data_IF_725162539930
#
_entry.id   IF_725162539930
#
_cell.length_a   1.000
_cell.length_b   1.000
_cell.length_c   1.000
_cell.angle_alpha   90.00
_cell.angle_beta   90.00
_cell.angle_gamma   90.00
#
_symmetry.space_group_name_H-M   'P 1'
#
loop_
_entity.id
_entity.type
_entity.pdbx_description
1 polymer ?
#
# COMPACT_ATOMS: atom_id res chain seq x y z
N UNK A 1 88.14 -18.18 20.64
CA UNK A 1 88.60 -17.50 19.37
C UNK A 1 87.79 -17.59 17.88
N UNK A 2 87.24 -16.07 17.87
CA UNK A 2 86.64 -16.32 16.15
C UNK A 2 85.61 -16.98 16.02
N UNK A 3 84.74 -15.72 15.74
CA UNK A 3 83.76 -15.28 14.73
C UNK A 3 83.65 -16.00 13.50
N UNK A 4 82.82 -16.63 13.01
CA UNK A 4 82.44 -16.59 11.17
C UNK A 4 81.50 -17.42 11.48
N UNK A 5 79.96 -17.20 10.10
CA UNK A 5 79.30 -16.18 9.66
C UNK A 5 78.04 -16.22 9.30
N UNK A 6 77.80 -15.11 8.96
CA UNK A 6 75.87 -14.82 8.80
C UNK A 6 75.81 -15.34 7.68
N UNK A 7 74.67 -15.36 7.63
CA UNK A 7 73.41 -15.55 6.23
C UNK A 7 72.35 -15.51 6.53
N UNK A 8 71.50 -13.80 7.14
CA UNK A 8 70.63 -13.65 6.50
C UNK A 8 69.54 -13.63 5.20
N UNK A 9 68.68 -14.96 5.20
CA UNK A 9 68.50 -14.67 4.00
C UNK A 9 66.73 -13.61 4.83
N UNK A 10 66.96 -12.42 4.31
CA UNK A 10 65.27 -11.45 4.36
C UNK A 10 64.43 -12.37 3.02
N UNK A 11 63.28 -12.54 3.51
CA UNK A 11 62.34 -13.13 2.45
C UNK A 11 61.54 -11.87 2.29
N UNK A 12 61.19 -11.55 1.07
CA UNK A 12 61.03 -10.40 0.39
C UNK A 12 58.91 -11.09 0.22
N UNK A 13 58.65 -10.68 1.40
CA UNK A 13 57.26 -11.18 1.31
C UNK A 13 56.19 -9.90 0.14
N UNK A 14 56.05 -10.44 -1.01
CA UNK A 14 55.93 -9.78 -1.97
C UNK A 14 53.97 -9.22 -1.68
N UNK A 15 53.69 -8.32 -0.40
CA UNK A 15 51.80 -8.53 -0.78
C UNK A 15 51.44 -8.17 -1.99
N UNK A 16 51.02 -9.23 -2.93
CA UNK A 16 50.19 -9.06 -4.01
C UNK A 16 48.71 -8.30 -3.39
N UNK A 17 48.85 -6.76 -3.46
CA UNK A 17 47.17 -6.21 -3.29
C UNK A 17 46.66 -6.62 -4.53
N UNK A 18 45.47 -7.53 -4.80
CA UNK A 18 44.66 -8.40 -5.46
C UNK A 18 43.63 -6.78 -5.24
N UNK A 19 43.51 -5.65 -5.61
CA UNK A 19 42.68 -4.90 -5.77
C UNK A 19 41.51 -5.60 -6.33
N UNK A 20 40.25 -6.04 -5.34
CA UNK A 20 39.00 -6.25 -5.75
C UNK A 20 38.22 -4.97 -6.18
N UNK A 21 38.45 -4.96 -7.42
CA UNK A 21 37.10 -4.26 -7.97
C UNK A 21 35.90 -5.04 -8.21
N UNK A 22 35.18 -4.76 -7.08
CA UNK A 22 33.77 -5.22 -6.87
C UNK A 22 33.29 -4.34 -8.00
N UNK A 23 32.34 -4.95 -8.46
CA UNK A 23 31.44 -4.30 -9.86
C UNK A 23 30.34 -3.82 -8.50
N UNK A 24 31.03 -2.08 -9.15
CA UNK A 24 29.69 -1.24 -7.96
C UNK A 24 28.33 -1.48 -8.93
N UNK A 25 27.28 -1.91 -7.99
CA UNK A 25 25.93 -2.74 -8.50
C UNK A 25 25.37 -0.84 -8.86
N UNK A 26 25.37 -0.92 -10.03
CA UNK A 26 24.92 0.79 -10.79
C UNK A 26 23.94 0.21 -10.62
N UNK A 27 23.18 0.94 -9.08
CA UNK A 27 21.68 1.18 -8.78
C UNK A 27 21.00 1.70 -9.88
N UNK A 28 19.98 1.29 -10.12
CA UNK A 28 18.78 1.08 -11.03
C UNK A 28 17.99 1.96 -10.09
N UNK A 29 18.07 3.54 -10.70
CA UNK A 29 17.05 4.53 -10.20
C UNK A 29 16.00 4.86 -11.09
N UNK A 30 14.50 3.96 -10.24
CA UNK A 30 13.56 4.40 -10.73
C UNK A 30 12.94 5.55 -10.53
N UNK A 31 12.68 5.98 -11.55
CA UNK A 31 11.64 7.69 -11.59
C UNK A 31 10.31 7.04 -11.83
N UNK A 32 9.56 7.87 -10.85
CA UNK A 32 7.92 7.63 -10.70
C UNK A 32 7.72 8.58 -10.96
N UNK A 33 6.49 8.47 -12.28
CA UNK A 33 6.08 9.83 -12.85
C UNK A 33 4.41 10.09 -12.13
N UNK A 34 4.13 11.08 -11.44
CA UNK A 34 3.20 11.25 -10.93
C UNK A 34 2.27 11.33 -11.65
N UNK A 35 0.71 11.05 -11.04
CA UNK A 35 -0.46 11.51 -11.24
C UNK A 35 -0.80 13.03 -11.92
N UNK A 36 -1.13 13.11 -13.15
CA UNK A 36 -1.99 14.36 -13.46
C UNK A 36 -3.12 14.71 -12.33
N UNK A 37 -2.67 15.95 -12.28
CA UNK A 37 -3.86 16.53 -11.09
C UNK A 37 -5.38 16.56 -11.76
N UNK A 38 -5.89 16.73 -13.15
CA UNK A 38 -7.55 16.17 -13.86
C UNK A 38 -7.64 15.21 -13.58
N UNK A 39 -7.20 13.98 -12.82
CA UNK A 39 -8.00 12.54 -12.47
C UNK A 39 -8.32 12.88 -11.16
N UNK A 40 -7.91 13.77 -10.24
CA UNK A 40 -8.69 14.26 -8.80
C UNK A 40 -10.35 14.06 -9.15
N UNK A 41 -10.70 15.00 -10.10
CA UNK A 41 -11.98 15.59 -10.34
C UNK A 41 -12.82 14.13 -10.69
N UNK A 42 -12.48 12.98 -11.04
CA UNK A 42 -12.66 11.84 -11.44
C UNK A 42 -12.91 10.60 -10.10
N UNK A 43 -12.42 11.41 -9.04
CA UNK A 43 -12.18 9.89 -7.96
C UNK A 43 -13.16 11.10 -6.56
N UNK A 44 -13.44 10.08 -5.47
CA UNK A 44 -13.81 10.71 -3.84
C UNK A 44 -12.72 11.97 -3.74
N UNK A 45 -12.67 12.50 -2.97
CA UNK A 45 -13.96 13.60 -2.72
C UNK A 45 -14.44 13.95 -3.90
N UNK A 46 -13.62 14.43 -4.55
CA UNK A 46 -13.92 15.92 -5.59
C UNK A 46 -15.13 15.29 -6.41
N UNK A 47 -15.51 13.48 -6.45
CA UNK A 47 -16.51 13.72 -7.21
C UNK A 47 -17.69 12.45 -6.33
N UNK A 48 -18.87 13.10 -6.19
CA UNK A 48 -19.58 12.25 -5.59
C UNK A 48 -19.41 10.20 -5.71
N UNK A 49 -19.10 10.19 -6.46
CA UNK A 49 -18.59 8.82 -7.32
C UNK A 49 -17.30 8.35 -7.85
N UNK A 50 -17.24 7.41 -7.83
CA UNK A 50 -15.56 6.75 -8.44
C UNK A 50 -15.77 6.70 -9.97
N UNK A 51 -15.96 7.59 -10.71
CA UNK A 51 -16.38 7.61 -12.33
C UNK A 51 -15.40 6.58 -12.98
N UNK A 52 -14.19 7.45 -12.75
CA UNK A 52 -12.62 6.79 -13.53
C UNK A 52 -12.97 5.15 -13.05
N UNK A 53 -13.15 5.00 -11.54
CA UNK A 53 -12.77 3.63 -11.62
C UNK A 53 -13.90 2.85 -12.47
N UNK A 54 -15.08 3.33 -12.26
CA UNK A 54 -16.62 2.82 -13.32
C UNK A 54 -16.09 2.45 -14.66
N UNK A 55 -15.76 3.56 -15.12
CA UNK A 55 -14.99 3.73 -16.58
C UNK A 55 -14.29 2.41 -16.96
N UNK A 56 -13.14 2.48 -16.02
CA UNK A 56 -12.14 0.95 -16.16
C UNK A 56 -13.20 -0.06 -16.31
N UNK A 57 -13.91 -0.70 -15.31
CA UNK A 57 -14.83 -1.77 -14.93
C UNK A 57 -15.38 -1.90 -16.29
N UNK A 58 -15.92 -0.92 -16.48
CA UNK A 58 -17.14 -0.80 -18.16
C UNK A 58 -15.84 -1.17 -19.16
N UNK A 59 -14.67 -0.51 -19.59
CA UNK A 59 -13.77 -0.88 -20.70
C UNK A 59 -13.26 -2.65 -20.49
N UNK A 60 -13.32 -3.01 -19.22
CA UNK A 60 -12.59 -4.14 -18.80
C UNK A 60 -13.59 -5.35 -19.54
N UNK A 61 -15.07 -5.28 -19.03
CA UNK A 61 -16.30 -5.98 -19.14
C UNK A 61 -16.85 -5.74 -20.71
N UNK A 62 -16.43 -4.84 -21.61
CA UNK A 62 -16.79 -4.59 -23.13
C UNK A 62 -15.50 -5.38 -23.82
N UNK A 63 -14.53 -4.98 -23.78
CA UNK A 63 -13.44 -5.94 -23.95
C UNK A 63 -13.17 -7.48 -23.92
N UNK A 64 -13.44 -8.17 -22.80
CA UNK A 64 -13.90 -9.31 -22.16
C UNK A 64 -14.78 -9.75 -23.12
N UNK A 65 -16.17 -9.28 -24.05
CA UNK A 65 -17.57 -9.69 -24.15
C UNK A 65 -17.16 -9.72 -25.90
N UNK A 66 -16.26 -8.63 -26.59
CA UNK A 66 -15.73 -8.43 -27.72
C UNK A 66 -14.92 -9.73 -27.77
N UNK A 67 -14.44 -9.86 -27.33
CA UNK A 67 -13.34 -11.68 -27.57
C UNK A 67 -14.01 -12.65 -27.30
N UNK A 68 -15.37 -12.68 -26.39
CA UNK A 68 -15.83 -13.93 -26.44
C UNK A 68 -16.53 -13.97 -27.15
N UNK A 69 -17.24 -13.07 -28.37
CA UNK A 69 -17.99 -13.13 -29.11
C UNK A 69 -17.58 -13.05 -30.90
N UNK A 70 -16.47 -12.24 -30.26
CA UNK A 70 -15.65 -12.56 -31.98
C UNK A 70 -15.01 -13.87 -31.93
N UNK A 71 -14.70 -14.62 -30.66
CA UNK A 71 -14.57 -16.11 -31.13
C UNK A 71 -15.80 -16.92 -31.23
N UNK A 72 -16.86 -16.84 -31.06
CA UNK A 72 -18.18 -17.29 -31.42
C UNK A 72 -18.91 -16.85 -32.57
N UNK A 73 -17.75 -16.04 -33.70
CA UNK A 73 -17.99 -15.53 -34.75
C UNK A 73 -19.76 -14.50 -34.43
N UNK A 74 -20.35 -14.40 -33.49
CA UNK A 74 -21.54 -13.29 -33.27
C UNK A 74 -21.50 -12.35 -34.01
N UNK A 75 -21.68 -11.99 -35.12
CA UNK A 75 -21.55 -10.48 -35.46
C UNK A 75 -22.49 -9.38 -34.59
N UNK A 76 -23.67 -9.55 -34.43
CA UNK A 76 -24.64 -8.40 -33.66
C UNK A 76 -23.91 -8.43 -32.67
N UNK A 77 -23.48 -9.32 -31.35
CA UNK A 77 -23.41 -8.87 -30.22
C UNK A 77 -21.64 -8.07 -30.14
N UNK A 78 -20.98 -8.76 -31.10
CA UNK A 78 -19.54 -8.27 -31.48
C UNK A 78 -19.69 -6.65 -31.94
N UNK A 79 -20.07 -6.43 -32.59
CA UNK A 79 -20.79 -4.65 -32.81
C UNK A 79 -20.95 -4.42 -31.75
N UNK A 80 -22.00 -4.98 -31.01
CA UNK A 80 -22.73 -4.14 -29.42
C UNK A 80 -21.47 -3.72 -28.81
N UNK A 81 -20.76 -5.05 -28.55
CA UNK A 81 -19.86 -4.64 -27.12
C UNK A 81 -18.48 -3.56 -28.00
N UNK A 82 -18.50 -3.89 -28.61
CA UNK A 82 -17.18 -2.70 -29.43
C UNK A 82 -17.77 -1.34 -29.81
N UNK A 83 -18.91 -1.05 -30.16
CA UNK A 83 -19.25 -0.13 -30.03
C UNK A 83 -19.56 0.97 -28.51
N UNK A 84 -19.57 0.17 -27.64
CA UNK A 84 -19.54 0.40 -26.40
C UNK A 84 -18.17 0.79 -25.97
N UNK A 85 -17.47 -0.49 -25.71
CA UNK A 85 -16.16 -0.17 -25.46
C UNK A 85 -15.23 1.26 -26.14
N UNK A 86 -15.70 1.33 -27.59
CA UNK A 86 -14.88 2.30 -28.61
C UNK A 86 -15.44 4.03 -27.82
N UNK A 87 -16.72 4.00 -27.35
CA UNK A 87 -17.91 5.50 -27.05
C UNK A 87 -16.94 5.20 -25.71
N UNK A 88 -16.10 4.59 -24.53
CA UNK A 88 -16.01 4.37 -23.23
C UNK A 88 -14.54 5.19 -23.72
N UNK A 89 -14.06 4.78 -24.53
CA UNK A 89 -12.27 4.40 -25.07
C UNK A 89 -11.93 5.86 -25.11
N UNK A 90 -12.81 6.40 -26.22
CA UNK A 90 -12.95 7.88 -26.50
C UNK A 90 -12.73 8.87 -25.95
N UNK A 91 -13.43 8.60 -24.72
CA UNK A 91 -13.85 9.74 -23.67
C UNK A 91 -12.70 9.81 -22.49
N UNK A 92 -11.61 8.80 -22.72
CA UNK A 92 -10.27 8.36 -21.67
C UNK A 92 -9.30 10.56 -22.05
N UNK A 93 -9.18 10.84 -23.11
CA UNK A 93 -8.57 11.69 -23.40
C UNK A 93 -8.96 13.06 -23.22
N UNK A 94 -10.29 12.80 -22.69
CA UNK A 94 -11.39 14.03 -22.16
C UNK A 94 -11.30 13.80 -21.28
N UNK A 95 -11.11 13.34 -20.48
CA UNK A 95 -11.33 12.53 -18.97
C UNK A 95 -9.52 12.78 -18.16
N UNK A 96 -8.95 12.57 -19.05
CA UNK A 96 -7.52 12.96 -18.36
C UNK A 96 -6.27 13.74 -19.47
N UNK A 97 -6.50 14.55 -19.76
CA UNK A 97 -6.58 15.23 -21.35
C UNK A 97 -4.62 15.03 -21.55
N UNK A 98 -4.03 14.95 -20.38
CA UNK A 98 -2.81 14.64 -19.91
C UNK A 98 -2.13 13.37 -20.84
N UNK A 99 -3.15 12.21 -20.64
CA UNK A 99 -3.11 10.98 -21.55
C UNK A 99 -3.41 10.94 -22.91
N UNK A 100 -4.00 11.95 -23.15
CA UNK A 100 -4.18 11.77 -24.51
C UNK A 100 -3.25 11.13 -25.84
N UNK A 101 -1.62 11.22 -25.61
CA UNK A 101 -1.14 10.51 -26.39
C UNK A 101 -0.51 9.13 -26.20
N UNK A 102 -1.15 8.67 -24.96
CA UNK A 102 -1.45 7.06 -24.22
C UNK A 102 -2.03 6.65 -24.92
N UNK A 103 -3.16 6.88 -25.33
CA UNK A 103 -4.64 6.46 -25.42
C UNK A 103 -4.85 6.01 -27.27
N UNK A 104 -3.99 4.47 -27.21
CA UNK A 104 -4.62 4.37 -29.36
C UNK A 104 -5.74 4.35 -29.64
N UNK A 105 -6.41 6.00 -29.87
CA UNK A 105 -7.71 5.84 -30.61
C UNK A 105 -7.97 5.58 -32.16
N UNK A 106 -6.96 5.07 -33.07
CA UNK A 106 -6.93 4.97 -33.75
C UNK A 106 -7.00 3.25 -34.08
N UNK A 107 -6.71 2.50 -32.96
CA UNK A 107 -6.58 1.11 -32.85
C UNK A 107 -8.35 1.06 -32.58
N UNK A 108 -8.59 1.60 -31.72
CA UNK A 108 -10.37 1.53 -31.15
C UNK A 108 -11.22 1.96 -32.28
N UNK A 109 -10.77 2.57 -33.34
CA UNK A 109 -11.44 2.74 -34.68
C UNK A 109 -11.37 1.62 -35.78
N UNK A 110 -9.86 1.04 -35.47
CA UNK A 110 -10.31 -0.01 -36.47
C UNK A 110 -10.71 -1.34 -35.60
N UNK A 111 -10.75 -1.46 -34.54
CA UNK A 111 -11.79 -2.41 -33.50
C UNK A 111 -13.08 -2.17 -34.13
N UNK A 112 -13.46 -0.55 -34.37
CA UNK A 112 -15.00 -0.23 -34.51
C UNK A 112 -15.46 -0.74 -35.88
N UNK A 113 -14.37 -0.57 -36.36
CA UNK A 113 -14.71 -0.81 -38.44
C UNK A 113 -14.56 -2.35 -38.50
N UNK A 114 -13.92 -3.05 -37.96
CA UNK A 114 -13.96 -4.55 -38.15
C UNK A 114 -14.98 -5.22 -37.54
N UNK A 115 -14.91 -4.56 -36.46
CA UNK A 115 -16.82 -5.47 -36.01
C UNK A 115 -17.62 -4.91 -36.45
N UNK A 116 -17.88 -3.70 -37.55
CA UNK A 116 -18.93 -3.06 -38.17
C UNK A 116 -18.82 -4.54 -39.53
N UNK A 117 -17.91 -4.53 -40.08
CA UNK A 117 -17.58 -5.59 -41.30
C UNK A 117 -17.65 -7.11 -40.75
N UNK A 118 -17.78 -7.75 -39.92
CA UNK A 118 -17.91 -8.91 -39.44
C UNK A 118 -16.46 -9.69 -39.60
N UNK A 119 -15.06 -8.96 -39.99
CA UNK A 119 -13.65 -9.19 -39.86
C UNK A 119 -13.31 -9.53 -38.61
N UNK A 120 -13.75 -10.68 -37.98
CA UNK A 120 -13.15 -11.00 -36.48
C UNK A 120 -11.69 -11.56 -36.30
N UNK A 121 -11.36 -11.43 -37.74
CA UNK A 121 -9.32 -11.76 -37.28
C UNK A 121 -8.85 -10.78 -37.23
N UNK A 122 -9.12 -9.29 -37.64
CA UNK A 122 -9.01 -8.39 -37.07
C UNK A 122 -9.54 -7.75 -36.25
N UNK A 123 -11.02 -7.79 -35.46
CA UNK A 123 -11.30 -7.63 -34.23
C UNK A 123 -10.32 -8.37 -33.43
N UNK A 124 -9.94 -9.79 -33.30
CA UNK A 124 -8.98 -9.92 -32.22
C UNK A 124 -7.83 -9.39 -32.65
N UNK A 125 -7.15 -9.24 -33.34
CA UNK A 125 -6.11 -8.98 -33.52
C UNK A 125 -6.20 -7.43 -33.00
N UNK A 126 -7.02 -6.37 -32.84
CA UNK A 126 -7.43 -5.22 -32.34
C UNK A 126 -7.37 -5.41 -30.60
N UNK A 127 -8.22 -5.97 -30.71
CA UNK A 127 -8.36 -6.30 -28.89
C UNK A 127 -7.06 -6.95 -28.72
N UNK A 128 -6.35 -7.52 -28.97
CA UNK A 128 -4.84 -7.91 -28.35
C UNK A 128 -4.06 -6.60 -28.13
N UNK A 129 -4.00 -5.82 -29.32
CA UNK A 129 -3.72 -4.22 -28.81
C UNK A 129 -4.05 -3.62 -27.81
N UNK A 130 -5.51 -3.32 -28.01
CA UNK A 130 -5.95 -2.41 -26.91
C UNK A 130 -5.31 -2.88 -25.36
N UNK A 131 -5.45 -4.21 -25.10
CA UNK A 131 -5.23 -4.85 -24.41
C UNK A 131 -3.21 -4.86 -23.95
N UNK A 132 -2.56 -4.52 -24.77
CA UNK A 132 -1.00 -4.39 -24.57
C UNK A 132 -1.36 -2.56 -23.98
N UNK A 133 -2.18 -1.52 -24.94
CA UNK A 133 -2.34 -0.37 -24.77
C UNK A 133 -2.58 -0.01 -23.08
N UNK A 134 -3.91 -0.82 -22.45
CA UNK A 134 -4.45 -0.93 -21.13
C UNK A 134 -3.00 -1.39 -19.95
N UNK A 135 -2.33 -2.49 -20.56
CA UNK A 135 -1.54 -3.05 -19.71
C UNK A 135 -0.11 -1.88 -19.44
N UNK A 136 0.12 -0.92 -20.60
CA UNK A 136 1.04 -0.39 -20.17
C UNK A 136 0.87 1.05 -19.55
N UNK A 137 -0.30 1.64 -19.42
CA UNK A 137 -0.89 2.63 -19.02
C UNK A 137 -1.31 2.67 -17.23
N UNK A 138 -1.67 0.71 -17.16
CA UNK A 138 -1.91 0.23 -15.85
C UNK A 138 -0.46 0.03 -15.42
N UNK A 139 0.63 -0.20 -16.20
CA UNK A 139 1.91 -0.88 -15.39
C UNK A 139 2.48 0.78 -14.76
N UNK A 140 2.27 1.46 -15.13
CA UNK A 140 2.49 2.97 -14.55
C UNK A 140 2.10 3.55 -13.50
N UNK A 141 0.38 3.81 -13.86
CA UNK A 141 -0.17 4.64 -12.79
C UNK A 141 -1.38 3.76 -12.11
N UNK A 142 -1.39 2.86 -12.40
CA UNK A 142 -2.64 2.03 -11.42
C UNK A 142 -2.47 2.04 -9.99
N UNK A 143 -0.61 1.50 -9.79
CA UNK A 143 -0.58 1.77 -8.54
C UNK A 143 -0.83 3.33 -8.01
N UNK A 144 0.05 4.39 -8.76
CA UNK A 144 0.43 5.30 -7.52
C UNK A 144 -1.53 5.55 -7.53
N UNK A 145 -2.61 5.53 -8.59
CA UNK A 145 -3.82 5.73 -8.42
C UNK A 145 -4.73 5.62 -7.40
N UNK A 146 -4.66 4.20 -7.38
CA UNK A 146 -4.74 3.44 -5.90
C UNK A 146 -4.51 4.14 -4.44
N UNK A 147 -2.71 4.24 -4.48
CA UNK A 147 -2.45 4.98 -3.32
C UNK A 147 -2.86 6.32 -3.28
N UNK A 148 -3.18 7.41 -4.14
CA UNK A 148 -3.27 8.52 -4.17
C UNK A 148 -5.16 8.42 -3.47
N UNK A 149 -5.84 7.49 -3.92
CA UNK A 149 -7.46 7.87 -4.22
C UNK A 149 -8.01 6.56 -3.32
N UNK A 150 -7.16 5.98 -2.87
CA UNK A 150 -7.63 4.83 -2.27
C UNK A 150 -7.54 4.51 -1.18
N UNK A 151 -6.22 4.88 -0.87
CA UNK A 151 -5.50 4.74 0.82
C UNK A 151 -6.21 5.82 1.57
N UNK A 152 -5.99 5.23 2.89
CA UNK A 152 -6.54 6.19 4.03
C UNK A 152 -5.32 7.41 4.17
N UNK A 153 -6.79 8.58 4.15
CA UNK A 153 -5.98 9.70 4.72
C UNK A 153 -6.55 10.37 6.39
N UNK A 154 -5.05 10.62 7.19
CA UNK A 154 -5.14 10.35 8.68
C UNK A 154 -5.45 12.08 8.81
N UNK A 155 -5.01 13.23 7.97
CA UNK A 155 -4.96 14.41 8.22
C UNK A 155 -6.61 14.80 8.78
N UNK A 156 -7.83 14.57 8.99
CA UNK A 156 -8.74 15.19 9.28
C UNK A 156 -9.48 14.36 10.46
N UNK A 157 -8.48 13.12 11.14
CA UNK A 157 -9.15 12.52 11.68
C UNK A 157 -8.18 12.78 13.41
N UNK A 158 -9.53 12.65 14.31
CA UNK A 158 -9.40 13.53 15.50
C UNK A 158 -9.65 12.35 16.21
N UNK A 159 -9.15 12.14 18.00
CA UNK A 159 -9.01 11.39 18.74
C UNK A 159 -9.46 11.82 20.26
N UNK A 160 -10.53 11.62 20.91
CA UNK A 160 -10.84 12.55 21.98
C UNK A 160 -9.30 11.63 23.10
N UNK A 161 -8.87 11.95 23.86
CA UNK A 161 -8.46 11.73 25.21
C UNK A 161 -8.82 11.41 26.27
N UNK A 162 -8.69 10.68 27.52
CA UNK A 162 -9.20 10.19 28.76
C UNK A 162 -10.36 11.66 29.05
N UNK A 163 -9.44 12.89 28.65
CA UNK A 163 -10.22 13.93 29.25
C UNK A 163 -11.83 14.70 28.51
N UNK A 164 -11.76 14.18 27.22
CA UNK A 164 -12.52 14.49 26.03
C UNK A 164 -11.79 15.32 24.87
N UNK A 165 -10.64 15.64 25.26
CA UNK A 165 -9.93 16.89 24.74
C UNK A 165 -9.75 15.63 23.55
N UNK A 166 -10.23 16.61 21.91
CA UNK A 166 -9.49 15.87 20.23
C UNK A 166 -8.06 16.33 20.43
N UNK A 167 -7.35 15.60 20.30
CA UNK A 167 -5.77 15.32 19.43
C UNK A 167 -6.07 14.58 18.09
N UNK A 168 -5.32 15.62 17.15
CA UNK A 168 -4.93 14.79 15.82
C UNK A 168 -4.36 13.24 15.93
N UNK A 169 -4.35 12.59 14.93
CA UNK A 169 -4.47 11.21 14.80
C UNK A 169 -2.82 10.81 15.10
N UNK A 170 -1.47 12.02 14.39
CA UNK A 170 -0.43 11.96 14.92
C UNK A 170 -0.13 12.02 16.43
N UNK A 171 -0.74 13.10 16.99
CA UNK A 171 -0.19 12.77 18.44
C UNK A 171 -0.58 11.68 19.47
N UNK A 172 -2.03 11.29 18.41
CA UNK A 172 -2.47 10.29 19.75
C UNK A 172 -1.57 8.88 19.19
N UNK A 173 -1.14 8.51 18.15
CA UNK A 173 -0.03 7.90 17.98
C UNK A 173 1.06 7.75 17.99
N UNK A 174 1.96 9.30 18.56
CA UNK A 174 2.76 9.31 19.38
C UNK A 174 2.68 9.12 20.68
N UNK A 175 1.18 9.38 21.51
CA UNK A 175 1.10 9.11 23.11
C UNK A 175 0.56 7.54 23.19
N UNK A 176 0.52 6.65 22.33
CA UNK A 176 0.44 5.28 22.10
C UNK A 176 1.64 4.53 22.27
N UNK A 177 2.82 5.55 21.68
CA UNK A 177 3.96 4.84 21.20
C UNK A 177 5.01 4.81 22.70
N UNK A 178 4.55 5.83 22.90
CA UNK A 178 4.76 6.38 24.65
C UNK A 178 4.43 5.11 25.53
N UNK A 179 3.36 5.27 25.46
CA UNK A 179 2.73 3.85 27.00
C UNK A 179 3.34 2.82 26.61
N UNK A 180 3.42 2.13 25.71
CA UNK A 180 4.06 0.63 25.08
C UNK A 180 5.47 0.74 25.94
N UNK A 181 6.53 1.77 25.55
CA UNK A 181 7.76 2.32 25.86
C UNK A 181 7.78 2.36 27.66
N UNK A 182 6.48 3.04 27.59
CA UNK A 182 6.44 3.19 29.28
C UNK A 182 6.22 2.16 30.27
N UNK A 183 5.55 1.05 29.65
CA UNK A 183 5.29 -0.28 30.33
C UNK A 183 6.39 -1.43 29.69
N UNK A 184 7.21 -0.97 29.05
CA UNK A 184 8.60 -1.42 28.71
C UNK A 184 9.67 -1.45 29.79
N UNK A 185 9.70 -0.04 29.93
CA UNK A 185 10.99 0.27 30.53
C UNK A 185 10.47 0.43 32.33
N UNK A 186 8.60 0.52 32.38
CA UNK A 186 8.37 0.31 34.34
C UNK A 186 8.95 -1.02 34.34
N UNK A 187 8.43 -1.81 33.31
CA UNK A 187 8.49 -3.56 33.62
C UNK A 187 10.00 -3.87 33.81
N UNK A 188 11.18 -3.33 33.59
CA UNK A 188 12.45 -4.16 33.35
C UNK A 188 12.82 -3.39 34.48
N UNK A 189 12.39 -1.88 34.74
CA UNK A 189 12.76 -1.44 36.13
C UNK A 189 11.80 -1.94 37.68
N UNK A 190 11.33 -3.16 37.36
CA UNK A 190 10.65 -3.60 38.37
C UNK A 190 9.33 -2.74 39.26
N UNK A 191 9.19 -1.56 38.41
CA UNK A 191 7.88 -0.68 38.51
C UNK A 191 6.46 -1.02 37.99
N UNK A 192 6.30 -2.49 39.00
CA UNK A 192 5.18 -2.66 38.73
C UNK A 192 3.56 -2.19 38.23
N UNK A 193 3.57 -1.38 39.35
CA UNK A 193 2.37 -0.89 39.50
C UNK A 193 2.10 0.57 38.50
N UNK A 194 3.49 1.26 38.31
CA UNK A 194 3.79 2.36 37.01
C UNK A 194 3.39 1.46 35.86
N UNK A 195 3.87 -0.21 35.47
CA UNK A 195 3.77 -0.49 34.19
C UNK A 195 2.37 -0.73 34.16
N UNK A 196 1.60 -1.48 35.10
CA UNK A 196 0.36 -1.57 35.42
C UNK A 196 -0.70 -0.33 34.85
N UNK A 197 -0.25 0.98 35.58
CA UNK A 197 -0.90 1.61 34.86
C UNK A 197 -0.80 2.62 33.45
N UNK A 198 0.52 1.97 32.99
CA UNK A 198 0.74 2.14 31.32
C UNK A 198 -0.18 1.26 31.22
N UNK A 199 -0.38 -0.17 31.36
CA UNK A 199 -1.02 -0.93 30.30
C UNK A 199 -2.99 -0.84 30.33
N UNK A 200 -3.21 -0.28 31.55
CA UNK A 200 -4.58 0.25 31.86
C UNK A 200 -4.64 1.66 30.45
N UNK A 201 -4.03 2.67 30.61
CA UNK A 201 -3.77 3.61 29.70
C UNK A 201 -3.79 3.14 28.22
N UNK A 202 -3.02 2.30 28.07
CA UNK A 202 -3.16 1.51 26.42
C UNK A 202 -4.13 1.09 26.11
N UNK A 203 -4.85 0.26 27.00
CA UNK A 203 -6.02 -0.08 26.65
C UNK A 203 -7.17 0.75 26.28
N UNK A 204 -7.23 1.72 27.18
CA UNK A 204 -8.23 3.14 26.72
C UNK A 204 -7.93 3.80 25.50
N UNK A 205 -6.43 4.35 25.67
CA UNK A 205 -5.92 4.72 24.03
C UNK A 205 -6.11 3.83 23.04
N UNK A 206 -6.40 2.58 23.44
CA UNK A 206 -7.03 1.94 21.82
C UNK A 206 -8.01 1.86 21.57
N UNK A 207 -9.01 2.03 22.47
CA UNK A 207 -10.41 1.49 22.62
C UNK A 207 -10.93 2.95 21.70
N UNK A 208 -10.36 4.08 22.16
CA UNK A 208 -10.75 5.27 21.65
C UNK A 208 -10.03 5.52 20.48
N UNK A 209 -8.57 4.80 20.14
CA UNK A 209 -8.45 4.90 18.35
C UNK A 209 -9.28 3.51 17.72
N UNK A 210 -10.01 2.63 18.83
CA UNK A 210 -10.85 1.51 17.94
C UNK A 210 -12.64 2.72 17.43
N UNK A 211 -12.52 3.41 18.04
CA UNK A 211 -13.83 4.22 17.89
C UNK A 211 -13.65 5.13 16.23
N UNK A 212 -12.10 5.71 16.11
CA UNK A 212 -11.86 6.22 14.80
C UNK A 212 -12.30 5.57 13.61
N UNK A 213 -11.79 4.05 14.05
CA UNK A 213 -12.22 3.21 12.84
C UNK A 213 -13.52 3.24 11.76
N UNK A 214 -14.72 4.01 12.62
CA UNK A 214 -15.87 4.28 11.57
C UNK A 214 -15.96 5.39 10.62
N UNK A 215 -14.07 6.18 10.92
CA UNK A 215 -14.33 7.52 10.17
C UNK A 215 -14.25 6.41 8.52
N UNK A 216 -13.61 5.87 8.19
CA UNK A 216 -13.04 4.93 6.76
C UNK A 216 -13.95 3.89 6.64
N UNK A 217 -14.14 3.11 7.61
CA UNK A 217 -15.05 1.83 7.69
C UNK A 217 -16.41 1.88 7.97
N UNK A 218 -17.15 1.09 7.29
CA UNK A 218 -18.79 1.15 7.60
C UNK A 218 -19.43 0.01 8.38
N UNK A 219 -18.63 -0.93 8.29
CA UNK A 219 -18.47 -2.17 9.06
C UNK A 219 -17.69 -2.86 10.10
N UNK A 220 -17.91 -3.33 11.21
CA UNK A 220 -17.16 -3.68 12.15
C UNK A 220 -15.88 -4.60 12.39
N UNK A 221 -16.05 -5.23 10.97
CA UNK A 221 -15.08 -6.39 11.11
C UNK A 221 -13.43 -6.06 10.81
N UNK A 222 -13.69 -4.97 10.29
CA UNK A 222 -11.79 -4.31 10.09
C UNK A 222 -11.67 -3.94 11.73
N UNK A 223 -12.21 -3.61 12.12
CA UNK A 223 -11.94 -2.90 14.03
C UNK A 223 -11.64 -3.87 14.11
N UNK A 224 -12.71 -5.31 14.19
CA UNK A 224 -12.59 -6.56 15.51
C UNK A 224 -11.72 -7.26 14.55
N UNK A 225 -10.82 -7.42 13.69
CA UNK A 225 -9.88 -7.87 12.75
C UNK A 225 -8.71 -7.72 13.83
N UNK A 226 -8.38 -6.50 14.24
CA UNK A 226 -7.30 -5.47 14.51
C UNK A 226 -7.40 -5.69 16.29
N UNK A 227 -8.70 -5.36 16.85
CA UNK A 227 -8.85 -4.80 18.29
C UNK A 227 -10.32 -5.96 19.21
N UNK A 228 -10.02 -7.18 18.23
CA UNK A 228 -11.09 -7.94 18.74
C UNK A 228 -10.81 -9.04 19.67
N UNK A 229 -11.30 -10.20 19.96
CA UNK A 229 -10.94 -10.81 21.14
C UNK A 229 -9.05 -11.47 21.29
N UNK A 230 -9.16 -11.40 20.12
CA UNK A 230 -7.64 -11.96 20.36
C UNK A 230 -6.39 -10.61 20.83
N UNK A 231 -6.52 -10.04 20.50
CA UNK A 231 -6.47 -8.48 21.24
C UNK A 231 -6.31 -8.16 22.60
N UNK A 232 -8.18 -8.21 23.34
CA UNK A 232 -8.60 -8.29 24.40
C UNK A 232 -7.71 -9.40 25.11
N UNK A 233 -7.91 -10.53 25.02
CA UNK A 233 -7.40 -11.79 25.35
C UNK A 233 -5.62 -11.34 26.02
N UNK A 234 -4.83 -10.74 24.89
CA UNK A 234 -3.55 -10.84 24.59
C UNK A 234 -2.89 -9.63 26.08
N UNK A 235 -4.55 -8.46 25.95
CA UNK A 235 -3.86 -7.51 26.52
C UNK A 235 -4.63 -7.83 28.17
N UNK A 236 -5.48 -8.54 28.27
CA UNK A 236 -5.75 -9.63 29.74
C UNK A 236 -4.67 -10.31 30.22
N UNK A 237 -3.88 -10.91 29.55
CA UNK A 237 -2.95 -11.57 29.58
C UNK A 237 -1.75 -10.53 30.19
N UNK A 238 -1.42 -9.52 29.65
CA UNK A 238 -0.58 -8.61 29.81
C UNK A 238 -0.72 -7.98 31.49
N UNK A 239 -1.80 -7.50 31.60
CA UNK A 239 -2.75 -7.27 32.79
C UNK A 239 -2.46 -8.63 34.04
N UNK A 240 -2.34 -8.99 33.93
CA UNK A 240 -2.31 -10.05 34.54
C UNK A 240 -1.01 -10.77 34.70
N UNK A 241 0.45 -10.86 34.12
CA UNK A 241 1.27 -10.89 34.11
C UNK A 241 2.11 -9.83 34.98
N UNK A 242 1.55 -8.33 34.32
CA UNK A 242 2.21 -7.22 35.16
C UNK A 242 1.59 -7.40 36.65
N UNK A 243 0.37 -7.47 36.74
CA UNK A 243 -0.15 -7.90 38.18
C UNK A 243 0.65 -8.75 39.15
N UNK A 244 1.44 -10.20 38.25
CA UNK A 244 2.05 -11.13 39.04
C UNK A 244 3.53 -11.03 39.21
N UNK A 245 3.54 -9.75 38.85
CA UNK A 245 5.00 -9.57 38.21
C UNK A 245 5.73 -10.79 37.73
N UNK A 246 5.95 -10.67 36.56
CA UNK A 246 5.94 -11.96 36.29
C UNK A 246 7.25 -11.43 34.87
N UNK A 247 7.99 -11.01 34.78
CA UNK A 247 9.06 -10.30 33.67
C UNK A 247 8.57 -10.78 32.51
N UNK A 248 9.10 -12.39 32.62
CA UNK A 248 9.25 -13.00 31.05
C UNK A 248 7.75 -13.12 30.49
N UNK A 249 6.79 -13.29 31.17
CA UNK A 249 5.45 -13.60 30.59
C UNK A 249 5.06 -11.84 30.33
N UNK A 250 5.10 -10.81 31.24
CA UNK A 250 4.96 -9.54 30.86
C UNK A 250 5.45 -9.00 29.15
N UNK A 251 7.19 -9.37 29.36
CA UNK A 251 7.71 -9.34 28.10
C UNK A 251 7.14 -9.32 26.76
N UNK A 252 6.78 -11.37 27.24
CA UNK A 252 6.35 -12.06 25.90
C UNK A 252 4.91 -11.32 25.39
N UNK A 253 3.74 -10.93 26.04
CA UNK A 253 2.45 -10.54 25.84
C UNK A 253 2.30 -9.61 25.47
N UNK A 254 3.15 -8.64 26.04
CA UNK A 254 3.63 -7.08 25.35
C UNK A 254 3.91 -7.29 24.08
N UNK A 255 5.03 -8.05 23.46
CA UNK A 255 5.97 -8.18 21.96
C UNK A 255 4.54 -9.02 21.25
N UNK A 256 3.71 -9.59 22.40
CA UNK A 256 2.54 -10.20 21.54
C UNK A 256 1.50 -8.97 20.90
N UNK A 257 0.92 -8.36 21.67
CA UNK A 257 0.45 -7.22 21.59
C UNK A 257 0.92 -6.46 20.70
N UNK A 258 2.22 -6.06 20.04
CA UNK A 258 2.77 -5.35 18.84
C UNK A 258 2.63 -6.41 17.67
N UNK A 259 2.70 -7.63 17.65
CA UNK A 259 2.32 -8.01 16.33
C UNK A 259 1.39 -8.13 16.07
N UNK A 260 0.05 -8.36 16.81
CA UNK A 260 -1.64 -8.47 16.48
C UNK A 260 -2.06 -7.03 16.77
N UNK A 261 -1.46 -6.24 17.23
CA UNK A 261 -2.09 -5.15 17.13
C UNK A 261 -1.78 -4.09 16.30
N UNK A 262 -0.56 -3.85 16.35
CA UNK A 262 0.31 -2.43 15.78
C UNK A 262 0.79 -3.02 14.18
N UNK A 263 1.43 -4.36 14.26
CA UNK A 263 2.17 -4.62 13.59
C UNK A 263 0.77 -4.54 12.28
N UNK A 264 -0.20 -5.26 12.43
CA UNK A 264 -1.50 -5.72 12.03
C UNK A 264 -1.76 -3.91 11.08
N UNK A 265 -2.14 -3.13 12.46
CA UNK A 265 -2.79 -1.51 11.80
C UNK A 265 -1.28 -0.73 11.21
N UNK A 266 -0.12 -1.12 11.48
CA UNK A 266 0.68 -0.47 10.28
C UNK A 266 0.84 -0.93 9.07
N UNK A 267 0.64 -2.12 9.22
CA UNK A 267 0.88 -2.66 7.80
C UNK A 267 -0.09 -2.52 6.74
N UNK A 268 -1.33 -2.08 6.92
CA UNK A 268 -2.53 -2.21 6.56
C UNK A 268 -2.78 -0.27 6.29
N UNK A 269 -2.61 0.58 7.49
CA UNK A 269 -2.88 1.87 7.18
C UNK A 269 -1.27 2.54 7.19
N UNK A 270 -0.75 2.43 8.39
CA UNK A 270 0.57 3.10 8.15
C UNK A 270 1.49 3.38 7.11
N UNK A 271 1.76 2.08 6.19
CA UNK A 271 2.47 1.70 5.12
C UNK A 271 1.98 2.48 4.18
N UNK A 272 0.39 2.71 3.45
CA UNK A 272 -0.15 3.67 3.06
C UNK A 272 0.07 4.78 2.71
N UNK A 273 -0.67 5.00 4.16
CA UNK A 273 -0.57 6.65 4.28
C UNK A 273 0.62 7.29 3.84
N UNK A 274 1.30 6.50 4.66
CA UNK A 274 3.13 7.46 5.01
C UNK A 274 3.84 7.21 3.56
N UNK A 275 3.16 6.57 2.41
CA UNK A 275 3.55 6.18 1.11
C UNK A 275 3.08 7.20 0.39
N UNK A 276 1.62 7.55 0.93
CA UNK A 276 0.54 8.57 0.04
C UNK A 276 1.32 10.01 0.55
N UNK A 277 1.49 10.58 1.65
CA UNK A 277 1.87 11.66 1.88
C UNK A 277 3.12 11.70 1.27
N UNK A 278 3.89 11.09 1.27
CA UNK A 278 5.62 10.87 0.82
C UNK A 278 5.67 11.35 -0.75
N UNK A 279 4.31 10.98 -1.69
CA UNK A 279 4.16 11.09 -3.35
C UNK A 279 3.39 12.13 -3.32
N UNK A 280 2.58 12.54 -2.47
CA UNK A 280 1.52 13.26 -3.34
C UNK A 280 0.89 14.47 -1.95
N UNK A 281 1.23 15.06 -0.82
CA UNK A 281 1.25 15.55 0.35
C UNK A 281 2.91 16.59 0.64
#
# INVERSE_FOLDING_TARGET
MRYRDQFWLVGIFTLLLTSQNSPSVAQEERNVTLLPDSLSQWYKPENKRQVWLHTMFALRRELQAIDEYAAEQNLMLTKKWSGKFVEHFRKLPEMVPEWRDEVEIDEATRLETAARSGDFKTVTSAVSRLQRNCRNCHREYRALAALRYRSPDFSHIEIADEQGILKDYGTHMDALSRTVNRIKIASEDKQWARAAKASQQLRGQLYRLGESCGSCHKDELPRLRILGDASSRTLDELDEALTRQQPKSTGKKLGEAAVIICARCHGVHRTLGDTRSFLFD
#
